data_IF_988113409408
#
_entry.id   IF_988113409408
#
_cell.length_a   1.000
_cell.length_b   1.000
_cell.length_c   1.000
_cell.angle_alpha   90.00
_cell.angle_beta   90.00
_cell.angle_gamma   90.00
#
_symmetry.space_group_name_H-M   'P 1'
#
loop_
_entity.id
_entity.type
_entity.pdbx_description
1 polymer ?
#
# COMPACT_ATOMS: atom_id res chain seq x y z
N UNK A 1 23.47 -15.37 -0.50
CA UNK A 1 24.47 -14.44 0.10
C UNK A 1 23.69 -13.15 0.02
N UNK A 2 23.22 -12.50 -1.79
CA UNK A 2 22.51 -11.24 -1.25
C UNK A 2 21.21 -10.99 -1.67
N UNK A 3 20.26 -11.67 -1.18
CA UNK A 3 19.04 -11.63 -0.23
C UNK A 3 19.31 -11.38 0.90
N UNK A 4 20.08 -12.24 1.65
CA UNK A 4 19.97 -12.07 3.40
C UNK A 4 20.68 -10.65 3.76
N UNK A 5 21.61 -9.60 2.54
CA UNK A 5 21.88 -8.74 2.70
C UNK A 5 20.81 -7.66 2.12
N UNK A 6 19.91 -7.71 1.20
CA UNK A 6 18.64 -6.50 1.18
C UNK A 6 17.89 -7.07 1.88
N UNK A 7 17.08 -7.79 2.75
CA UNK A 7 16.99 -8.64 3.74
C UNK A 7 17.31 -7.46 4.95
N UNK A 8 18.47 -7.79 5.19
CA UNK A 8 19.24 -6.90 6.50
C UNK A 8 19.49 -5.22 6.19
N UNK A 9 19.04 -4.95 5.02
CA UNK A 9 18.83 -3.78 5.08
C UNK A 9 17.32 -3.09 5.10
N UNK A 10 16.50 -3.83 4.83
CA UNK A 10 15.25 -2.81 4.73
C UNK A 10 14.02 -3.89 5.92
N UNK A 11 14.92 -4.47 6.94
CA UNK A 11 14.08 -5.40 8.13
C UNK A 11 13.50 -4.83 9.15
N UNK A 12 14.43 -3.55 9.51
CA UNK A 12 14.16 -2.59 10.22
C UNK A 12 12.81 -2.13 9.77
N UNK A 13 12.63 -1.21 8.68
CA UNK A 13 11.43 -0.56 8.18
C UNK A 13 10.36 -1.66 7.68
N UNK A 14 10.86 -2.69 7.50
CA UNK A 14 9.27 -3.96 7.74
C UNK A 14 8.74 -4.31 8.67
N UNK A 15 9.67 -4.47 9.86
CA UNK A 15 9.05 -4.55 10.83
C UNK A 15 8.18 -3.78 11.90
N UNK A 16 8.65 -2.69 12.06
CA UNK A 16 7.90 -1.55 12.27
C UNK A 16 6.94 -1.35 11.17
N UNK A 17 6.77 -1.65 10.23
CA UNK A 17 5.37 -1.34 9.52
C UNK A 17 4.67 -2.52 9.28
N UNK A 18 5.08 -3.48 9.72
CA UNK A 18 4.05 -5.04 9.91
C UNK A 18 3.60 -4.61 11.11
N UNK A 19 4.27 -4.01 12.12
CA UNK A 19 3.66 -3.74 13.75
C UNK A 19 2.66 -2.91 13.64
N UNK A 20 2.98 -1.62 13.24
CA UNK A 20 2.35 -0.74 12.77
C UNK A 20 0.59 -1.46 12.12
N UNK A 21 0.55 -1.99 11.14
CA UNK A 21 -0.68 -2.77 10.76
C UNK A 21 -1.11 -3.49 11.35
N UNK A 22 -0.50 -4.69 12.49
CA UNK A 22 -1.02 -5.21 13.04
C UNK A 22 -1.73 -5.00 14.23
N UNK A 23 -1.28 -3.39 14.65
CA UNK A 23 -2.04 -2.72 15.47
C UNK A 23 -3.32 -2.05 15.38
N UNK A 24 -2.79 -1.59 13.97
CA UNK A 24 -4.47 -0.62 13.48
C UNK A 24 -5.18 -2.49 13.09
N UNK A 25 -5.39 -3.22 12.38
CA UNK A 25 -5.48 -4.23 12.01
C UNK A 25 -6.67 -5.01 13.15
N UNK A 26 -5.51 -5.18 14.14
CA UNK A 26 -6.34 -5.33 15.95
C UNK A 26 -7.08 -3.86 16.31
N UNK A 27 -7.10 -3.38 16.36
CA UNK A 27 -7.73 -2.18 16.41
C UNK A 27 -9.01 -1.67 15.67
N UNK A 28 -9.17 -2.58 14.84
CA UNK A 28 -10.25 -2.33 13.35
C UNK A 28 -11.47 -3.20 13.79
N UNK A 29 -10.63 -4.39 14.45
CA UNK A 29 -11.68 -5.56 14.65
C UNK A 29 -12.00 -4.94 16.05
N UNK A 30 -11.57 -4.61 17.36
CA UNK A 30 -11.66 -4.75 18.43
C UNK A 30 -12.65 -3.43 18.20
N UNK A 31 -12.28 -2.26 18.06
CA UNK A 31 -13.09 -1.19 17.95
C UNK A 31 -14.60 -1.15 17.30
N UNK A 32 -15.01 -2.25 16.44
CA UNK A 32 -16.44 -2.37 16.29
C UNK A 32 -17.56 -2.22 16.61
N UNK A 33 -17.64 -2.77 17.76
CA UNK A 33 -18.51 -2.87 19.12
C UNK A 33 -18.68 -1.32 19.46
N UNK A 34 -18.19 -0.61 20.05
CA UNK A 34 -18.14 0.69 20.39
C UNK A 34 -18.58 1.76 19.07
N UNK A 35 -18.01 1.72 17.80
CA UNK A 35 -18.08 2.86 16.96
C UNK A 35 -19.47 2.21 16.10
N UNK A 36 -19.98 0.74 16.26
CA UNK A 36 -21.35 0.76 15.80
C UNK A 36 -22.91 0.70 16.60
N UNK A 37 -21.64 1.44 18.05
CA UNK A 37 -22.85 2.12 19.10
C UNK A 37 -23.17 3.43 18.56
N UNK A 38 -21.85 4.14 18.63
CA UNK A 38 -21.81 5.41 17.89
C UNK A 38 -22.65 5.75 16.59
N UNK A 39 -22.35 4.73 15.51
CA UNK A 39 -22.67 5.00 14.41
C UNK A 39 -24.45 5.19 14.57
N UNK A 40 -24.68 4.55 15.22
CA UNK A 40 -26.86 4.29 15.68
C UNK A 40 -26.76 6.18 15.84
N UNK A 41 -26.05 6.27 16.71
CA UNK A 41 -26.46 7.99 17.32
C UNK A 41 -25.80 9.13 15.98
N UNK A 42 -25.26 8.82 15.32
CA UNK A 42 -24.75 9.80 14.14
C UNK A 42 -25.72 9.78 12.79
N UNK A 43 -26.58 8.84 12.92
CA UNK A 43 -27.15 8.52 11.66
C UNK A 43 -28.45 8.93 11.99
N UNK A 44 -29.06 10.25 13.16
CA UNK A 44 -30.30 11.25 13.40
C UNK A 44 -29.12 12.71 12.58
N UNK A 45 -28.69 12.43 12.32
CA UNK A 45 -27.71 14.06 11.88
C UNK A 45 -27.89 14.31 10.52
N UNK A 46 -28.84 15.17 11.01
CA UNK A 46 -29.53 15.53 9.02
C UNK A 46 -28.81 16.73 9.07
N UNK A 47 -27.14 16.52 8.56
CA UNK A 47 -26.39 17.87 8.04
C UNK A 47 -26.97 18.01 6.70
N UNK A 48 -26.97 19.42 5.96
CA UNK A 48 -27.71 19.67 4.54
C UNK A 48 -26.20 19.89 3.94
N UNK A 49 -26.69 19.51 2.48
CA UNK A 49 -25.65 19.70 1.15
C UNK A 49 -24.62 18.21 0.98
N UNK A 50 -23.96 18.45 0.06
CA UNK A 50 -22.70 17.18 -0.06
C UNK A 50 -21.94 16.67 0.50
N UNK A 51 -21.67 17.59 2.00
CA UNK A 51 -21.11 17.15 3.02
C UNK A 51 -22.22 16.01 3.73
N UNK A 52 -23.35 16.34 3.93
CA UNK A 52 -24.42 15.70 4.41
C UNK A 52 -24.50 14.11 3.98
N UNK A 53 -24.53 14.69 2.75
CA UNK A 53 -24.14 13.21 1.57
C UNK A 53 -23.55 12.34 1.91
N UNK A 54 -22.57 12.73 1.97
CA UNK A 54 -21.19 11.88 2.04
C UNK A 54 -21.12 11.39 3.32
N UNK A 55 -21.47 11.88 4.47
CA UNK A 55 -21.15 10.97 6.12
C UNK A 55 -22.42 10.23 5.90
N UNK A 56 -23.87 10.58 5.44
CA UNK A 56 -24.59 9.11 4.92
C UNK A 56 -24.32 8.55 4.48
N UNK A 57 -23.36 8.01 3.44
CA UNK A 57 -23.02 7.40 3.12
C UNK A 57 -22.02 6.39 3.25
N UNK A 58 -21.57 6.98 4.08
CA UNK A 58 -20.16 6.72 4.61
C UNK A 58 -20.64 5.47 5.84
N UNK A 59 -21.52 6.83 6.76
CA UNK A 59 -22.20 6.01 8.21
C UNK A 59 -23.20 4.65 7.23
N UNK A 60 -24.22 4.59 6.28
CA UNK A 60 -24.81 3.71 5.75
C UNK A 60 -23.51 2.36 5.38
N UNK A 61 -22.38 2.65 4.96
CA UNK A 61 -21.73 1.75 3.99
C UNK A 61 -20.93 0.61 5.69
N UNK A 62 -21.09 1.81 6.71
CA UNK A 62 -20.17 1.19 8.40
C UNK A 62 -21.61 0.61 9.12
N UNK A 63 -22.93 0.38 8.83
CA UNK A 63 -23.89 -0.37 9.03
C UNK A 63 -23.33 -1.62 9.85
N UNK A 64 -22.60 -2.19 8.27
CA UNK A 64 -22.54 -3.58 8.78
C UNK A 64 -21.01 -4.13 8.75
N UNK A 65 -20.96 -5.05 9.64
CA UNK A 65 -19.53 -5.58 9.99
C UNK A 65 -18.44 -5.27 9.07
N UNK A 66 -18.96 -6.08 7.73
CA UNK A 66 -17.94 -5.93 6.40
C UNK A 66 -18.07 -4.67 5.63
N UNK A 67 -18.84 -3.86 6.14
CA UNK A 67 -18.55 -2.47 5.49
C UNK A 67 -17.89 -1.34 6.26
N UNK A 68 -17.88 -1.68 7.37
CA UNK A 68 -17.08 -1.41 8.44
C UNK A 68 -15.34 -1.42 8.42
N UNK A 69 -15.26 -3.02 8.19
CA UNK A 69 -13.96 -3.62 8.35
C UNK A 69 -13.39 -2.84 6.56
N UNK A 70 -14.37 -2.67 5.69
CA UNK A 70 -13.80 -2.88 3.98
C UNK A 70 -13.46 -1.18 4.84
N UNK A 71 -14.41 0.16 5.26
CA UNK A 71 -14.35 1.42 5.66
C UNK A 71 -12.67 1.87 6.02
N UNK A 72 -12.88 1.13 7.21
CA UNK A 72 -12.02 1.53 8.37
C UNK A 72 -10.50 0.67 7.96
N UNK A 73 -10.35 -0.45 7.35
CA UNK A 73 -9.14 -1.15 7.69
C UNK A 73 -8.56 -1.21 6.07
N UNK A 74 -9.53 -1.36 4.86
CA UNK A 74 -9.27 -1.59 3.51
C UNK A 74 -8.82 -0.21 2.77
N UNK A 75 -9.85 0.66 2.57
CA UNK A 75 -9.92 1.49 2.65
C UNK A 75 -9.04 2.37 2.99
N UNK A 76 -9.08 2.58 4.34
CA UNK A 76 -8.17 4.12 4.89
C UNK A 76 -7.16 3.38 5.94
N UNK A 77 -6.75 2.66 6.54
CA UNK A 77 -5.74 2.44 7.62
C UNK A 77 -4.64 1.86 6.50
N UNK A 78 -5.18 0.75 5.74
CA UNK A 78 -3.94 -0.16 5.13
C UNK A 78 -3.43 0.25 4.21
N UNK A 79 -4.58 0.75 2.59
CA UNK A 79 -3.82 1.45 1.85
C UNK A 79 -3.19 3.12 2.06
N UNK A 80 -3.38 3.75 3.16
CA UNK A 80 -2.58 4.74 2.82
C UNK A 80 -1.40 4.76 4.24
N UNK A 81 -1.34 3.52 4.56
CA UNK A 81 0.06 2.80 5.65
C UNK A 81 0.93 2.81 4.93
N UNK A 82 0.67 1.18 3.82
CA UNK A 82 0.96 0.60 3.00
C UNK A 82 1.90 1.36 1.76
N UNK A 83 0.74 2.38 1.35
CA UNK A 83 1.22 2.86 0.24
C UNK A 83 2.95 3.95 0.99
N UNK A 84 2.75 4.66 2.00
CA UNK A 84 3.69 4.87 2.61
C UNK A 84 5.02 4.38 2.97
N UNK A 85 4.91 2.79 3.12
CA UNK A 85 5.69 1.91 3.01
C UNK A 85 5.89 1.44 1.88
N UNK A 86 5.50 1.27 0.83
CA UNK A 86 5.71 0.81 -0.74
C UNK A 86 7.01 2.29 -1.10
N UNK A 87 6.57 3.31 -0.69
CA UNK A 87 7.48 4.82 -1.18
C UNK A 87 8.68 4.61 -0.18
N UNK A 88 8.83 4.12 0.98
CA UNK A 88 9.88 3.94 2.14
C UNK A 88 10.84 2.61 1.20
N UNK A 89 10.34 1.20 0.97
CA UNK A 89 11.06 0.73 0.93
C UNK A 89 11.60 0.31 -0.79
N UNK A 90 10.67 1.63 -2.00
CA UNK A 90 10.95 1.57 -3.09
C UNK A 90 12.38 2.86 -2.69
N UNK A 91 12.17 4.00 -2.09
CA UNK A 91 13.43 5.07 -2.35
C UNK A 91 14.28 4.19 -1.45
N UNK A 92 14.63 3.41 -1.08
CA UNK A 92 16.06 2.92 -0.26
C UNK A 92 16.77 2.63 -1.91
N UNK A 93 17.53 3.51 -2.61
CA UNK A 93 18.26 3.30 -4.17
C UNK A 93 20.00 2.68 -3.49
N UNK A 94 20.48 1.97 -4.42
CA UNK A 94 21.54 1.70 -4.26
C UNK A 94 22.35 2.59 -4.19
N UNK A 95 22.33 3.97 -4.33
CA UNK A 95 22.93 5.01 -3.41
C UNK A 95 22.66 5.77 -2.51
N UNK A 96 21.34 5.77 -1.92
CA UNK A 96 20.73 6.18 -0.79
C UNK A 96 22.02 5.88 0.77
N UNK A 97 22.60 4.73 0.28
CA UNK A 97 23.37 4.30 1.40
C UNK A 97 24.59 5.30 1.53
N UNK A 98 24.79 6.30 2.46
CA UNK A 98 25.79 7.53 2.84
C UNK A 98 26.84 6.72 3.39
N UNK A 99 27.08 5.41 3.42
CA UNK A 99 27.71 5.11 4.50
C UNK A 99 28.22 3.80 3.86
N UNK A 100 30.10 3.52 3.75
CA UNK A 100 30.77 2.15 3.12
C UNK A 100 29.85 1.53 2.87
N UNK A 101 29.00 0.99 2.83
CA UNK A 101 27.90 -0.18 2.49
C UNK A 101 27.47 -0.20 1.09
N UNK A 102 27.53 1.09 0.38
CA UNK A 102 27.74 1.25 -1.03
C UNK A 102 28.32 0.92 -1.58
N UNK A 103 29.74 1.25 -1.33
CA UNK A 103 31.27 1.31 -2.04
C UNK A 103 31.89 -0.39 -1.85
N UNK A 104 31.44 -0.90 -0.62
CA UNK A 104 31.41 -2.35 -0.50
C UNK A 104 30.47 -2.82 -1.28
N UNK A 105 29.39 -2.64 -1.77
CA UNK A 105 28.57 -3.39 -3.11
C UNK A 105 28.87 -3.28 -3.86
N UNK A 106 29.60 -2.18 -4.34
CA UNK A 106 30.23 -2.18 -5.80
C UNK A 106 31.09 -3.20 -5.93
N UNK A 107 32.16 -3.41 -4.88
CA UNK A 107 33.36 -3.91 -4.97
C UNK A 107 33.16 -5.32 -5.43
N UNK A 108 32.10 -5.91 -4.86
CA UNK A 108 31.42 -7.73 -5.10
C UNK A 108 31.47 -7.46 -6.72
N UNK A 109 31.87 -8.74 -6.54
CA UNK A 109 32.19 -9.26 -8.37
C UNK A 109 30.42 -9.68 -9.10
N UNK A 110 29.72 -9.04 -8.63
CA UNK A 110 28.27 -9.13 -8.98
C UNK A 110 28.14 -7.98 -9.62
N UNK A 111 26.74 -8.08 -10.80
CA UNK A 111 26.34 -7.35 -12.00
C UNK A 111 25.31 -6.21 -11.81
N UNK A 112 25.36 -5.23 -11.60
CA UNK A 112 24.50 -3.96 -10.51
C UNK A 112 23.19 -4.09 -11.20
N UNK A 113 22.21 -4.96 -12.40
CA UNK A 113 21.20 -5.36 -12.88
C UNK A 113 21.22 -6.40 -11.61
N UNK A 114 21.70 -7.47 -11.38
CA UNK A 114 21.29 -8.18 -10.56
C UNK A 114 21.32 -8.28 -8.90
N UNK A 115 22.34 -6.74 -8.80
CA UNK A 115 21.97 -6.03 -6.99
C UNK A 115 20.47 -5.38 -6.64
N UNK A 116 20.03 -4.80 -7.81
CA UNK A 116 19.29 -3.97 -8.07
C UNK A 116 17.64 -4.62 -8.33
N UNK A 117 17.79 -6.14 -8.80
CA UNK A 117 16.91 -7.34 -8.88
C UNK A 117 16.58 -7.61 -7.59
N UNK A 118 17.20 -8.40 -7.15
CA UNK A 118 17.24 -9.32 -5.98
C UNK A 118 16.81 -8.12 -5.01
N UNK A 119 17.11 -7.03 -5.31
CA UNK A 119 16.35 -6.10 -4.19
C UNK A 119 15.34 -5.43 -4.22
N UNK A 120 14.80 -5.44 -5.55
CA UNK A 120 13.19 -5.09 -6.00
C UNK A 120 12.71 -6.29 -5.88
N UNK A 121 13.09 -7.59 -5.76
CA UNK A 121 12.46 -8.62 -5.54
C UNK A 121 12.09 -8.89 -3.59
N UNK A 122 13.23 -8.50 -3.12
CA UNK A 122 13.07 -8.70 -1.70
C UNK A 122 12.42 -7.26 -1.02
N UNK A 123 12.00 -6.43 -1.43
CA UNK A 123 11.39 -5.49 -1.29
C UNK A 123 9.76 -5.60 -1.70
N UNK A 124 9.55 -6.31 -2.70
CA UNK A 124 8.18 -6.41 -3.40
C UNK A 124 8.01 -8.03 -2.53
N UNK A 125 8.63 -8.96 -2.16
CA UNK A 125 7.86 -10.26 -1.17
C UNK A 125 7.64 -9.65 0.17
N UNK A 126 8.33 -8.17 0.34
CA UNK A 126 8.15 -8.01 2.29
C UNK A 126 6.66 -6.60 1.97
N UNK A 127 6.51 -6.11 1.07
CA UNK A 127 5.44 -5.88 0.85
C UNK A 127 4.00 -6.42 0.32
N UNK A 128 4.27 -8.08 -0.21
CA UNK A 128 3.18 -8.63 -0.41
C UNK A 128 2.92 -9.47 1.29
N UNK A 129 4.02 -9.67 2.13
CA UNK A 129 3.97 -9.94 3.45
C UNK A 129 3.28 -8.70 4.39
N UNK A 130 3.27 -7.75 3.87
CA UNK A 130 2.41 -5.81 4.79
C UNK A 130 1.26 -5.91 3.97
N UNK A 131 0.49 -6.41 2.96
CA UNK A 131 -0.10 -6.79 2.58
C UNK A 131 -1.11 -7.66 3.25
N UNK A 132 -0.79 -9.17 3.23
CA UNK A 132 -1.58 -10.12 3.27
C UNK A 132 -1.34 -10.64 5.02
N UNK A 133 -0.05 -9.95 5.90
CA UNK A 133 -0.34 -10.69 7.35
C UNK A 133 -1.05 -9.88 8.25
N UNK A 134 -1.41 -8.44 7.93
CA UNK A 134 -2.43 -7.91 8.70
C UNK A 134 -3.42 -7.78 8.59
N UNK A 135 -3.94 -8.60 7.20
CA UNK A 135 -5.19 -8.71 6.66
C UNK A 135 -5.91 -10.25 7.42
N UNK A 136 -5.17 -11.23 7.20
CA UNK A 136 -5.35 -12.09 7.58
C UNK A 136 -5.89 -12.52 9.44
N UNK A 137 -5.63 -10.97 10.54
CA UNK A 137 -5.40 -10.97 11.43
C UNK A 137 -7.20 -10.81 11.59
N UNK A 138 -8.15 -9.93 10.28
CA UNK A 138 -9.04 -9.70 10.07
C UNK A 138 -9.73 -11.10 10.52
N UNK A 139 -10.18 -11.77 9.74
CA UNK A 139 -11.26 -13.38 9.74
C UNK A 139 -10.29 -13.84 11.00
N UNK A 140 -9.09 -13.98 11.36
CA UNK A 140 -9.32 -14.55 12.50
C UNK A 140 -9.89 -14.42 13.74
N UNK A 141 -9.72 -12.39 14.17
CA UNK A 141 -10.45 -11.75 15.04
C UNK A 141 -11.59 -11.76 15.68
N UNK A 142 -11.93 -11.31 14.03
CA UNK A 142 -13.82 -11.22 13.82
C UNK A 142 -14.42 -12.26 14.79
N UNK A 143 -14.36 -13.74 14.97
CA UNK A 143 -15.01 -14.32 16.02
C UNK A 143 -15.15 -14.08 17.40
N UNK A 144 -13.98 -13.12 17.65
CA UNK A 144 -14.06 -12.51 19.06
C UNK A 144 -14.85 -11.46 19.74
N UNK A 145 -15.29 -10.79 18.46
CA UNK A 145 -16.54 -10.03 18.27
C UNK A 145 -17.67 -10.03 17.75
N UNK A 146 -18.03 -11.61 17.66
CA UNK A 146 -19.15 -12.24 16.98
C UNK A 146 -19.60 -12.01 15.58
N UNK A 147 -18.90 -11.81 15.24
CA UNK A 147 -19.26 -11.47 13.76
C UNK A 147 -18.06 -12.77 12.66
N UNK A 148 -18.07 -12.13 11.53
CA UNK A 148 -17.30 -13.41 10.30
C UNK A 148 -17.06 -12.49 9.39
N UNK A 149 -15.27 -12.88 8.90
CA UNK A 149 -15.12 -11.84 7.53
C UNK A 149 -14.79 -13.31 6.45
N UNK A 150 -14.75 -13.13 5.75
CA UNK A 150 -14.72 -14.30 4.35
C UNK A 150 -12.95 -14.13 4.19
N UNK A 151 -12.46 -15.61 4.39
CA UNK A 151 -10.72 -15.37 3.90
C UNK A 151 -11.26 -15.46 2.58
N UNK A 152 -11.68 -15.75 1.26
CA UNK A 152 -12.15 -15.05 0.13
C UNK A 152 -11.67 -13.21 -0.15
N UNK A 153 -12.76 -12.93 0.52
CA UNK A 153 -12.57 -11.71 0.69
C UNK A 153 -11.43 -10.97 0.91
N UNK A 154 -10.90 -11.28 1.92
CA UNK A 154 -9.08 -10.78 2.32
C UNK A 154 -8.34 -11.13 1.57
N UNK A 155 -8.30 -12.35 0.73
CA UNK A 155 -7.56 -12.45 -0.36
C UNK A 155 -7.53 -11.46 -1.20
N UNK A 156 -8.75 -11.11 -2.06
CA UNK A 156 -8.69 -10.53 -2.97
C UNK A 156 -8.41 -9.09 -3.01
N UNK A 157 -9.09 -7.87 -1.79
CA UNK A 157 -8.38 -7.21 -1.27
C UNK A 157 -7.08 -6.87 -0.73
N UNK A 158 -6.35 -7.81 -0.74
CA UNK A 158 -4.70 -7.95 0.00
C UNK A 158 -3.97 -8.19 -1.21
N UNK A 159 -4.68 -8.98 -2.38
CA UNK A 159 -3.90 -8.79 -3.84
C UNK A 159 -3.80 -8.04 -4.69
N UNK A 160 -5.08 -6.92 -4.37
CA UNK A 160 -5.90 -5.94 -5.36
C UNK A 160 -4.97 -4.39 -4.58
N UNK A 161 -4.66 -4.45 -3.37
CA UNK A 161 -3.91 -4.04 -2.73
C UNK A 161 -2.43 -3.90 -3.05
N UNK A 162 -1.75 -5.29 -3.69
CA UNK A 162 -0.54 -5.63 -3.69
C UNK A 162 -0.54 -5.37 -4.99
N UNK A 163 -0.84 -5.90 -6.16
CA UNK A 163 -0.97 -5.35 -7.11
C UNK A 163 -1.05 -3.48 -8.05
N UNK A 164 -1.89 -3.33 -7.34
CA UNK A 164 -2.26 -1.73 -7.34
C UNK A 164 -1.41 -1.33 -6.92
N UNK A 165 -1.04 -0.98 -5.51
CA UNK A 165 -0.21 -0.96 -5.55
C UNK A 165 1.35 -0.36 -5.00
N UNK A 166 2.04 -1.80 -6.09
CA UNK A 166 3.13 -1.57 -6.27
C UNK A 166 3.56 -1.13 -7.40
N UNK A 167 2.91 -0.24 -7.81
CA UNK A 167 2.57 1.22 -8.81
C UNK A 167 3.65 2.28 -8.01
N UNK A 168 3.40 2.68 -6.92
CA UNK A 168 4.17 3.40 -5.94
C UNK A 168 5.22 3.13 -5.54
N UNK A 169 5.80 2.09 -5.00
CA UNK A 169 7.20 1.11 -4.76
C UNK A 169 7.79 1.03 -6.16
N UNK A 170 7.31 0.91 -7.72
CA UNK A 170 8.25 1.01 -8.59
C UNK A 170 8.12 2.68 -9.51
N UNK A 171 7.59 3.54 -8.88
CA UNK A 171 7.99 5.13 -9.62
C UNK A 171 9.05 5.39 -8.08
N UNK A 172 8.94 4.94 -7.04
CA UNK A 172 9.85 5.11 -6.00
C UNK A 172 11.23 4.53 -6.29
N UNK A 173 10.71 3.61 -7.15
CA UNK A 173 12.20 2.05 -7.38
C UNK A 173 13.06 3.26 -8.02
N UNK A 174 12.03 3.61 -9.24
CA UNK A 174 12.57 4.73 -10.59
C UNK A 174 13.17 5.61 -10.04
N UNK A 175 12.53 6.27 -9.41
CA UNK A 175 12.94 7.89 -9.38
C UNK A 175 14.35 7.55 -8.36
N UNK A 176 14.41 6.45 -7.55
CA UNK A 176 15.39 6.44 -6.34
C UNK A 176 16.87 5.79 -7.60
N UNK A 177 16.22 5.74 -8.54
CA UNK A 177 17.28 5.03 -9.83
C UNK A 177 18.08 6.53 -10.88
N UNK A 178 16.93 7.53 -10.41
CA UNK A 178 17.95 8.81 -11.14
C UNK A 178 18.65 9.56 -10.37
N UNK A 179 17.54 9.68 -9.15
CA UNK A 179 17.73 10.90 -7.97
C UNK A 179 19.40 9.97 -7.06
N UNK A 180 20.36 10.88 -6.63
CA UNK A 180 21.26 10.42 -5.36
C UNK A 180 21.16 10.39 -4.07
N UNK A 181 19.87 11.15 -3.74
CA UNK A 181 18.98 11.46 -2.28
C UNK A 181 17.57 10.33 -2.49
N UNK A 182 17.98 10.13 -1.01
CA UNK A 182 16.91 9.33 -0.53
C UNK A 182 15.71 10.69 -0.69
N UNK A 183 15.46 11.28 -0.37
CA UNK A 183 14.61 11.76 -0.20
C UNK A 183 13.38 12.76 -0.86
N UNK A 184 14.28 12.90 -2.29
CA UNK A 184 13.61 13.40 -3.58
C UNK A 184 12.26 12.85 -3.86
N UNK A 185 13.29 11.00 -4.31
CA UNK A 185 11.94 10.26 -4.77
C UNK A 185 11.26 10.00 -3.82
N UNK A 186 11.21 9.63 -2.26
CA UNK A 186 10.39 9.85 -1.47
C UNK A 186 9.09 10.86 -1.43
N UNK A 187 9.50 11.98 -1.63
CA UNK A 187 8.79 12.99 -1.40
C UNK A 187 7.96 13.49 -2.56
N UNK A 188 8.85 12.94 -3.64
CA UNK A 188 7.72 13.07 -4.89
C UNK A 188 6.80 12.26 -4.98
N UNK A 189 6.97 10.76 -5.10
CA UNK A 189 5.98 9.95 -4.75
C UNK A 189 5.39 10.19 -3.47
N UNK A 190 5.34 10.53 -2.55
CA UNK A 190 4.25 10.63 -1.56
C UNK A 190 3.40 11.63 -1.62
N UNK A 191 3.91 13.17 -2.59
CA UNK A 191 2.97 13.88 -3.50
C UNK A 191 2.70 13.49 -4.41
N UNK A 192 2.60 12.87 -5.19
CA UNK A 192 1.74 12.37 -6.34
C UNK A 192 0.54 11.10 -5.48
N UNK A 193 1.10 10.28 -4.62
CA UNK A 193 0.18 9.55 -3.91
C UNK A 193 -1.59 10.68 -3.18
N UNK A 194 -0.42 11.52 -2.60
CA UNK A 194 -1.57 12.54 -2.22
C UNK A 194 -2.25 13.22 -2.87
N UNK A 195 -1.65 13.75 -3.94
CA UNK A 195 -2.54 14.62 -5.26
C UNK A 195 -3.67 13.93 -5.45
N UNK A 196 -3.70 12.58 -5.54
CA UNK A 196 -4.50 11.38 -5.67
C UNK A 196 -5.61 11.23 -4.58
N UNK A 197 -5.37 11.37 -3.74
CA UNK A 197 -6.34 11.66 -2.84
C UNK A 197 -7.37 12.86 -2.99
N UNK A 198 -6.52 13.78 -2.57
CA UNK A 198 -6.92 15.68 -2.85
C UNK A 198 -7.89 15.66 -4.21
N UNK A 199 -7.01 15.38 -5.39
CA UNK A 199 -7.61 15.53 -6.50
C UNK A 199 -9.02 14.50 -6.81
N UNK A 200 -8.99 13.39 -5.90
CA UNK A 200 -10.48 12.39 -6.01
C UNK A 200 -11.26 13.25 -5.16
N UNK A 201 -11.09 13.51 -4.14
CA UNK A 201 -12.05 14.62 -3.19
C UNK A 201 -12.53 15.94 -4.20
N UNK A 202 -11.92 16.29 -4.91
CA UNK A 202 -11.95 18.23 -4.98
C UNK A 202 -12.93 17.76 -6.30
N UNK A 203 -12.00 17.35 -7.67
CA UNK A 203 -12.97 16.84 -8.92
C UNK A 203 -13.47 15.66 -9.36
N UNK A 204 -13.50 14.71 -8.74
CA UNK A 204 -14.47 13.15 -8.99
C UNK A 204 -13.34 12.80 -10.47
N UNK A 205 -12.23 12.98 -10.22
CA UNK A 205 -11.46 12.72 -11.70
C UNK A 205 -10.72 11.08 -11.71
N UNK A 206 -10.33 10.94 -12.90
CA UNK A 206 -9.90 9.47 -12.83
C UNK A 206 -8.92 9.25 -12.13
N UNK A 207 -8.31 10.11 -11.50
CA UNK A 207 -6.91 9.80 -10.64
C UNK A 207 -7.28 9.18 -9.47
N UNK A 208 -8.64 9.17 -9.00
CA UNK A 208 -8.81 8.51 -7.70
C UNK A 208 -9.14 6.91 -7.92
N UNK A 209 -9.26 6.64 -9.43
CA UNK A 209 -9.89 4.98 -9.91
C UNK A 209 -8.92 4.16 -9.05
N UNK A 210 -7.29 4.71 -9.25
CA UNK A 210 -6.21 3.44 -8.60
C UNK A 210 -6.18 3.49 -7.23
N UNK A 211 -6.94 4.58 -6.27
CA UNK A 211 -6.92 4.09 -5.13
C UNK A 211 -8.16 3.08 -4.71
N UNK A 212 -9.32 3.44 -5.43
CA UNK A 212 -10.55 2.43 -5.60
C UNK A 212 -10.08 0.72 -6.28
N UNK A 213 -8.85 0.90 -7.01
CA UNK A 213 -8.51 -0.56 -7.93
C UNK A 213 -7.59 -1.36 -5.93
N UNK A 214 -7.29 -0.30 -5.64
CA UNK A 214 -6.37 -0.73 -4.48
C UNK A 214 -6.97 -1.16 -3.29
N UNK A 215 -8.10 -0.50 -2.80
CA UNK A 215 -9.04 -1.03 -2.33
C UNK A 215 -10.08 -2.06 -2.18
N UNK A 216 -9.95 -2.50 -3.66
CA UNK A 216 -11.01 -3.60 -3.94
C UNK A 216 -12.68 -3.05 -4.01
N UNK A 217 -12.65 -1.79 -4.25
CA UNK A 217 -13.89 -1.04 -3.77
C UNK A 217 -15.19 -1.28 -5.01
N UNK A 218 -14.79 -1.85 -5.96
CA UNK A 218 -15.39 -2.55 -7.10
C UNK A 218 -16.00 -3.77 -7.06
N UNK A 219 -14.99 -5.15 -5.94
CA UNK A 219 -15.45 -6.27 -5.71
C UNK A 219 -16.23 -5.67 -4.37
N UNK A 220 -16.07 -5.00 -3.78
CA UNK A 220 -17.10 -4.77 -2.40
C UNK A 220 -18.70 -4.57 -2.78
N UNK A 221 -18.63 -3.67 -3.98
CA UNK A 221 -19.79 -2.98 -4.30
C UNK A 221 -20.23 -4.02 -5.04
N UNK A 222 -19.93 -4.43 -5.86
CA UNK A 222 -20.62 -5.48 -6.87
C UNK A 222 -20.34 -6.87 -7.23
N UNK A 223 -19.18 -6.89 -6.76
CA UNK A 223 -18.29 -8.53 -6.24
C UNK A 223 -17.28 -8.30 -7.55
N UNK A 224 -17.59 -7.51 -8.45
CA UNK A 224 -16.73 -7.54 -9.52
C UNK A 224 -15.01 -7.05 -9.50
N UNK A 225 -13.99 -7.99 -9.61
CA UNK A 225 -12.95 -7.59 -9.48
C UNK A 225 -12.06 -6.92 -10.61
N UNK A 226 -11.44 -5.00 -10.52
CA UNK A 226 -11.45 -4.18 -11.17
C UNK A 226 -9.87 -4.85 -12.18
N UNK A 227 -10.58 -5.59 -12.89
CA UNK A 227 -8.66 -6.63 -14.10
C UNK A 227 -8.76 -5.32 -14.65
N UNK A 228 -8.93 -4.79 -15.00
CA UNK A 228 -8.38 -3.75 -16.26
C UNK A 228 -7.54 -2.66 -15.54
N UNK A 229 -8.22 -2.07 -14.13
CA UNK A 229 -7.37 -1.08 -12.98
C UNK A 229 -5.74 -1.97 -12.70
N UNK A 230 -6.13 -3.44 -12.50
CA UNK A 230 -5.05 -4.38 -11.57
C UNK A 230 -4.13 -4.63 -13.26
N UNK A 231 -4.60 -5.09 -13.90
CA UNK A 231 -3.80 -5.29 -15.17
C UNK A 231 -2.66 -3.66 -15.62
N UNK A 232 -3.59 -2.63 -15.91
CA UNK A 232 -2.93 -1.60 -16.28
C UNK A 232 -1.69 -1.09 -15.09
N UNK A 233 -1.64 -1.43 -13.93
CA UNK A 233 -0.69 -0.92 -12.49
C UNK A 233 0.17 -1.78 -12.87
N UNK A 234 -0.12 -3.21 -13.01
CA UNK A 234 0.75 -4.08 -12.84
C UNK A 234 1.69 -3.99 -13.97
N UNK A 235 1.19 -3.57 -15.39
CA UNK A 235 2.08 -3.34 -16.43
C UNK A 235 3.37 -2.20 -16.35
N UNK A 236 2.30 -1.27 -15.84
CA UNK A 236 2.88 0.22 -16.08
C UNK A 236 4.62 0.00 -14.68
N UNK A 237 3.58 -0.56 -13.69
CA UNK A 237 4.75 -0.80 -12.64
C UNK A 237 5.93 -1.50 -13.22
N UNK A 238 5.43 -2.63 -13.66
CA UNK A 238 6.89 -3.45 -14.49
C UNK A 238 7.70 -2.57 -15.37
N UNK A 239 6.99 -1.85 -16.17
CA UNK A 239 7.75 -1.18 -17.02
C UNK A 239 8.85 -0.15 -16.24
N UNK A 240 8.29 0.67 -14.94
CA UNK A 240 8.83 1.54 -14.20
C UNK A 240 9.70 0.64 -13.64
N UNK A 241 9.86 -0.49 -12.97
CA UNK A 241 10.64 -1.15 -12.32
C UNK A 241 11.96 -1.49 -13.02
N UNK A 242 11.51 -2.40 -14.45
CA UNK A 242 12.36 -2.32 -15.88
C UNK A 242 13.62 -0.82 -16.17
N UNK A 243 12.67 -0.15 -16.21
CA UNK A 243 13.23 1.09 -16.78
C UNK A 243 14.42 1.61 -15.31
N UNK A 244 14.10 1.27 -14.20
CA UNK A 244 14.85 1.76 -12.98
C UNK A 244 16.02 0.84 -13.01
N UNK A 245 16.20 -0.78 -13.41
CA UNK A 245 17.09 -1.69 -13.57
C UNK A 245 17.58 -1.21 -14.83
N UNK A 246 17.34 -1.31 -15.74
CA UNK A 246 18.58 0.20 -17.20
C UNK A 246 19.01 1.12 -17.02
N UNK A 247 18.36 1.59 -16.18
CA UNK A 247 18.83 3.62 -15.77
C UNK A 247 20.52 2.94 -14.88
N UNK A 248 20.13 2.29 -13.15
CA UNK A 248 21.36 1.77 -12.90
C UNK A 248 22.39 0.87 -13.66
N UNK A 249 22.31 0.56 -14.46
CA UNK A 249 23.72 -0.59 -15.49
C UNK A 249 24.18 0.29 -15.95
N UNK A 250 23.07 1.27 -16.70
CA UNK A 250 24.51 2.42 -17.56
C UNK A 250 24.63 4.16 -16.90
N UNK A 251 24.86 4.00 -15.28
CA UNK A 251 25.21 4.53 -14.28
C UNK A 251 26.56 4.73 -14.15
N UNK A 252 27.69 5.27 -14.74
CA UNK A 252 29.06 5.34 -14.42
C UNK A 252 29.30 6.15 -13.00
N UNK A 253 29.75 5.53 -12.37
CA UNK A 253 30.44 5.64 -10.97
C UNK A 253 32.26 6.20 -10.85
#
# INVERSE_FOLDING_TARGET
MLWYKAWLETRWRFLIGLAVLIVFACGAVLDYPAIARLNASVSTIDAPGNLGRLIREAAETQRTYRGFIWFQWYRQNLVQTWTILAVLLGSGGLMGASSGSALFALSMPVSRTRLAGVRGATALTELLALAVIPSLLIPLLSPAVGEHYGLGETAVHSMSLFLGGSLFFSLAFLLSAVCDDFWRPMLITCAIALSQTLVGALAGLPFSEMLRVMSAESYFRAGQIPWVGLGLAVTTGFLMLYAGIAIVERRDF
#
